data_IF_558126959682
#
_entry.id   IF_558126959682
#
_cell.length_a   1.000
_cell.length_b   1.000
_cell.length_c   1.000
_cell.angle_alpha   90.00
_cell.angle_beta   90.00
_cell.angle_gamma   90.00
#
_symmetry.space_group_name_H-M   'P 1'
#
loop_
_entity.id
_entity.type
_entity.pdbx_description
1 polymer ?
#
# COMPACT_ATOMS: atom_id res chain seq x y z
N UNK A 1 19.89 6.54 -18.25
CA UNK A 1 21.15 5.78 -18.46
C UNK A 1 21.20 5.61 -16.13
N UNK A 2 21.25 6.04 -15.91
CA UNK A 2 21.23 6.09 -13.97
C UNK A 2 19.81 5.90 -13.75
N UNK A 3 18.81 6.18 -14.22
CA UNK A 3 17.72 5.02 -13.47
C UNK A 3 17.58 3.79 -14.01
N UNK A 4 18.08 3.62 -15.08
CA UNK A 4 17.75 1.54 -15.80
C UNK A 4 18.77 1.11 -15.20
N UNK A 5 19.68 1.47 -14.03
CA UNK A 5 20.39 0.71 -13.47
C UNK A 5 20.26 0.46 -12.08
N UNK A 6 19.29 1.37 -11.73
CA UNK A 6 18.37 0.83 -10.30
C UNK A 6 17.00 0.60 -10.51
N UNK A 7 16.81 0.08 -11.98
CA UNK A 7 15.72 -0.80 -11.97
C UNK A 7 15.94 -2.57 -12.07
N UNK A 8 16.88 -2.88 -12.98
CA UNK A 8 18.17 -3.99 -12.92
C UNK A 8 19.06 -4.35 -12.22
N UNK A 9 19.45 -3.18 -10.98
CA UNK A 9 20.43 -3.59 -10.14
C UNK A 9 20.40 -3.23 -8.79
N UNK A 10 21.32 -3.78 -7.95
CA UNK A 10 20.81 -3.41 -6.33
C UNK A 10 21.10 -2.13 -6.36
N UNK A 11 21.09 -0.85 -6.75
CA UNK A 11 21.63 0.22 -6.54
C UNK A 11 20.46 1.09 -5.77
N UNK A 12 21.18 2.09 -5.27
CA UNK A 12 19.79 2.94 -4.26
C UNK A 12 20.39 4.23 -5.05
N UNK A 13 19.63 5.08 -5.80
CA UNK A 13 19.25 6.69 -6.14
C UNK A 13 19.27 7.70 -5.04
N UNK A 14 20.14 8.68 -4.62
CA UNK A 14 19.34 9.29 -3.51
C UNK A 14 19.45 10.84 -4.69
N UNK A 15 18.33 11.55 -4.67
CA UNK A 15 18.01 12.25 -5.48
C UNK A 15 16.73 13.60 -4.21
N UNK A 16 16.14 15.13 -4.56
CA UNK A 16 15.25 15.37 -4.41
C UNK A 16 14.04 14.92 -4.38
N UNK A 17 13.38 14.73 -3.54
CA UNK A 17 12.41 14.31 -3.61
C UNK A 17 11.05 14.82 -4.39
N UNK A 18 10.98 15.97 -4.86
CA UNK A 18 10.28 15.93 -5.76
C UNK A 18 10.35 15.42 -7.15
N UNK A 19 11.39 15.49 -7.64
CA UNK A 19 11.91 14.85 -8.98
C UNK A 19 12.03 13.33 -8.52
N UNK A 20 12.30 12.82 -7.59
CA UNK A 20 11.90 11.32 -7.58
C UNK A 20 10.17 11.08 -7.56
N UNK A 21 9.18 12.05 -6.89
CA UNK A 21 8.05 12.09 -6.67
C UNK A 21 7.81 12.14 -8.97
N UNK A 22 8.01 12.85 -9.42
CA UNK A 22 7.61 12.57 -10.92
C UNK A 22 8.02 11.70 -11.77
N UNK A 23 9.60 11.04 -11.28
CA UNK A 23 9.79 10.32 -11.99
C UNK A 23 9.56 8.75 -11.84
N UNK A 24 8.37 8.52 -10.78
CA UNK A 24 8.00 7.92 -10.22
C UNK A 24 6.00 7.67 -10.79
N UNK A 25 5.60 8.75 -10.54
CA UNK A 25 4.47 8.96 -11.28
C UNK A 25 4.40 8.84 -12.81
N UNK A 26 5.60 9.06 -13.87
CA UNK A 26 5.73 8.89 -14.83
C UNK A 26 6.42 7.66 -15.10
N UNK A 27 6.77 6.74 -14.35
CA UNK A 27 7.08 5.16 -14.80
C UNK A 27 5.64 4.55 -15.51
N UNK A 28 6.30 3.68 -16.60
CA UNK A 28 5.58 2.94 -17.26
C UNK A 28 5.15 1.75 -15.83
N UNK A 29 6.13 1.31 -15.84
CA UNK A 29 5.94 -0.48 -14.75
C UNK A 29 5.97 -0.28 -13.23
N UNK A 30 5.29 1.23 -13.19
CA UNK A 30 5.26 1.36 -11.61
C UNK A 30 6.06 0.38 -10.57
N UNK A 31 7.50 0.28 -10.57
CA UNK A 31 8.02 -0.38 -10.32
C UNK A 31 9.05 0.25 -9.50
N UNK A 32 8.88 1.61 -9.27
CA UNK A 32 10.05 2.54 -8.57
C UNK A 32 9.28 2.51 -7.30
N UNK A 33 9.96 1.96 -6.38
CA UNK A 33 9.13 2.51 -4.72
C UNK A 33 9.78 3.65 -4.15
N UNK A 34 9.68 4.90 -3.82
CA UNK A 34 10.90 6.09 -2.85
C UNK A 34 10.65 5.69 -1.83
N UNK A 35 11.92 5.02 -1.10
CA UNK A 35 11.99 5.23 -0.15
C UNK A 35 12.37 6.48 0.94
N UNK A 36 11.21 7.23 1.56
CA UNK A 36 12.09 8.29 2.21
C UNK A 36 10.92 8.76 3.07
N UNK A 37 10.71 8.82 4.25
CA UNK A 37 9.94 9.74 5.14
C UNK A 37 11.00 10.46 6.17
N UNK A 38 11.73 10.83 6.15
CA UNK A 38 12.94 11.53 6.94
C UNK A 38 13.94 12.58 6.80
N UNK A 39 13.89 12.95 5.20
CA UNK A 39 14.67 14.05 4.78
C UNK A 39 13.96 15.46 4.89
N UNK A 40 14.76 16.11 5.63
CA UNK A 40 14.38 17.63 5.89
C UNK A 40 13.84 18.11 4.51
N UNK A 41 12.53 18.70 4.06
CA UNK A 41 11.68 19.44 3.18
C UNK A 41 12.75 20.75 3.12
N UNK A 42 13.59 20.66 2.28
CA UNK A 42 14.07 21.90 2.01
C UNK A 42 13.06 22.43 0.46
N UNK A 43 12.38 23.67 1.31
CA UNK A 43 11.63 24.16 -0.19
C UNK A 43 12.43 24.98 -1.17
N UNK A 44 12.27 25.02 -2.11
CA UNK A 44 12.56 25.44 -3.21
C UNK A 44 12.48 27.13 -3.35
N UNK A 45 13.58 28.14 -3.41
CA UNK A 45 13.44 29.44 -3.14
C UNK A 45 13.91 30.00 -4.08
N UNK A 46 13.55 31.45 -5.31
CA UNK A 46 14.07 32.02 -6.31
C UNK A 46 14.86 33.56 -5.40
N UNK A 47 16.02 32.94 -5.95
CA UNK A 47 17.65 33.47 -5.80
C UNK A 47 17.44 35.23 -6.74
N UNK A 48 17.05 36.22 -5.97
CA UNK A 48 17.86 37.67 -6.18
C UNK A 48 19.11 38.40 -6.08
N UNK A 49 19.40 39.15 -6.61
CA UNK A 49 20.49 40.03 -6.46
C UNK A 49 20.42 40.75 -5.05
N UNK A 50 21.53 40.98 -4.31
CA UNK A 50 21.57 41.30 -3.20
C UNK A 50 21.43 42.97 -2.99
N UNK A 51 20.62 43.46 -2.41
CA UNK A 51 19.84 44.81 -2.64
C UNK A 51 18.95 45.11 -3.45
N UNK A 52 18.43 44.08 -4.18
CA UNK A 52 17.24 44.24 -5.46
C UNK A 52 16.25 45.19 -4.67
N UNK A 53 15.42 45.83 -5.32
CA UNK A 53 14.54 46.54 -4.73
C UNK A 53 13.08 45.50 -4.74
N UNK A 54 13.22 44.61 -5.78
CA UNK A 54 12.19 43.53 -6.37
C UNK A 54 12.01 42.57 -5.04
N UNK A 55 13.07 42.16 -4.42
CA UNK A 55 13.59 41.14 -3.22
C UNK A 55 12.27 41.48 -2.43
N UNK A 56 11.68 42.03 -1.71
CA UNK A 56 10.62 42.33 -1.13
C UNK A 56 9.41 42.46 -1.71
N UNK A 57 8.61 42.86 -3.22
CA UNK A 57 7.98 42.64 -3.67
C UNK A 57 7.86 41.21 -4.45
N UNK A 58 8.61 40.53 -4.93
CA UNK A 58 8.33 39.27 -4.63
C UNK A 58 8.30 38.31 -3.84
N UNK A 59 8.72 38.51 -2.82
CA UNK A 59 8.62 37.39 -1.38
C UNK A 59 6.87 37.96 -1.22
N UNK A 60 6.17 39.16 -0.96
CA UNK A 60 4.80 39.65 -0.75
C UNK A 60 4.08 38.65 -1.96
N UNK A 61 4.27 38.86 -3.49
CA UNK A 61 3.70 37.82 -4.54
C UNK A 61 3.30 36.87 -4.41
N UNK A 62 4.82 36.22 -3.79
CA UNK A 62 4.95 34.69 -3.70
C UNK A 62 3.67 34.14 -2.43
N UNK A 63 3.82 35.19 -1.22
CA UNK A 63 2.95 34.84 0.00
C UNK A 63 1.48 34.90 -0.04
N UNK A 64 0.99 35.98 -1.14
CA UNK A 64 -0.41 36.30 -1.26
C UNK A 64 -0.61 35.10 -2.69
N UNK A 65 0.19 33.93 -3.37
CA UNK A 65 0.18 33.16 -4.31
C UNK A 65 -0.26 31.76 -3.48
N UNK A 66 0.68 31.86 -2.02
CA UNK A 66 0.39 30.56 -1.34
C UNK A 66 -1.13 30.90 -0.54
N UNK A 67 -1.36 32.20 0.05
CA UNK A 67 -2.68 32.27 0.55
C UNK A 67 -3.50 32.26 -0.13
N UNK A 68 -3.86 32.32 -1.39
CA UNK A 68 -4.92 31.99 -2.35
C UNK A 68 -4.83 30.67 -2.50
N UNK A 69 -4.07 29.70 -2.25
CA UNK A 69 -3.96 28.42 -2.78
C UNK A 69 -3.52 27.92 -4.51
N UNK A 70 -3.09 29.43 -4.91
CA UNK A 70 -2.29 28.93 -6.49
C UNK A 70 -1.79 28.45 -6.90
N UNK A 71 -0.66 28.22 -5.77
CA UNK A 71 0.23 26.93 -5.41
C UNK A 71 0.00 25.85 -6.02
N UNK A 72 -1.16 25.14 -5.23
CA UNK A 72 -1.66 24.07 -5.31
C UNK A 72 -2.14 23.70 -6.28
N UNK A 73 -2.98 24.62 -7.34
CA UNK A 73 -3.61 24.52 -8.62
C UNK A 73 -2.58 24.36 -9.67
N UNK A 74 -1.10 24.95 -9.72
CA UNK A 74 -0.04 24.99 -10.16
C UNK A 74 0.24 22.97 -9.86
N UNK A 75 0.59 22.89 -8.78
CA UNK A 75 1.21 21.99 -8.19
C UNK A 75 0.47 20.55 -8.84
N UNK A 76 -1.14 20.90 -8.91
CA UNK A 76 -2.11 19.55 -9.50
C UNK A 76 -2.12 20.09 -11.13
N UNK A 77 -1.90 21.03 -11.74
CA UNK A 77 -1.35 21.06 -13.08
C UNK A 77 -0.25 20.79 -13.74
N UNK A 78 0.38 20.93 -13.23
CA UNK A 78 1.70 20.08 -13.81
C UNK A 78 2.42 18.77 -13.09
N UNK A 79 1.56 18.34 -11.90
CA UNK A 79 1.72 16.87 -11.26
C UNK A 79 -0.15 16.12 -11.25
N UNK A 80 -0.30 15.94 -12.00
CA UNK A 80 -1.99 15.12 -11.95
C UNK A 80 -1.56 14.46 -11.18
N UNK A 81 -2.30 14.25 -10.86
CA UNK A 81 -2.73 12.84 -9.46
C UNK A 81 -3.51 11.46 -10.23
N UNK A 82 -3.39 11.64 -11.47
CA UNK A 82 -4.18 10.58 -12.68
C UNK A 82 -2.93 10.55 -13.30
N UNK A 83 -1.82 10.04 -12.88
CA UNK A 83 -0.91 9.40 -13.79
C UNK A 83 -0.78 7.84 -13.29
N UNK A 84 -0.34 6.88 -14.27
CA UNK A 84 -0.53 5.62 -14.66
C UNK A 84 0.12 4.48 -13.76
N UNK A 85 0.79 5.11 -12.62
CA UNK A 85 1.28 4.70 -11.35
C UNK A 85 0.44 5.32 -10.47
N UNK A 86 -0.40 5.00 -10.13
CA UNK A 86 -0.95 5.05 -8.53
C UNK A 86 0.19 5.46 -7.30
N UNK A 87 1.04 6.30 -7.26
CA UNK A 87 2.48 5.85 -6.54
C UNK A 87 1.82 6.82 -4.98
N UNK A 88 0.58 7.43 -5.46
CA UNK A 88 -0.40 7.51 -3.96
C UNK A 88 -0.83 6.46 -3.71
N UNK A 89 -0.91 5.61 -4.16
CA UNK A 89 -2.07 4.35 -3.92
C UNK A 89 -0.38 3.44 -3.54
N UNK A 90 0.76 3.45 -3.14
CA UNK A 90 1.95 3.25 -2.90
C UNK A 90 2.05 3.59 -1.55
N UNK A 91 2.35 4.66 -1.23
CA UNK A 91 2.06 5.17 -0.07
C UNK A 91 1.16 5.52 0.73
N UNK A 92 -0.31 5.50 0.13
CA UNK A 92 -1.15 6.04 0.68
C UNK A 92 -2.43 4.62 0.63
N UNK A 93 -2.26 3.64 0.21
CA UNK A 93 -2.38 2.01 0.46
C UNK A 93 -2.07 1.32 1.98
N UNK A 94 -1.00 1.88 2.25
CA UNK A 94 -0.69 2.07 3.91
C UNK A 94 -1.45 3.09 4.87
N UNK A 95 -2.31 3.71 4.55
CA UNK A 95 -2.86 5.24 4.80
C UNK A 95 -4.38 5.14 4.80
N UNK A 96 -5.12 4.67 3.89
CA UNK A 96 -6.56 4.84 3.33
C UNK A 96 -6.53 3.45 3.31
N UNK A 97 -7.28 2.89 4.76
CA UNK A 97 -7.97 1.08 4.25
C UNK A 97 -7.58 0.18 3.39
N UNK A 98 -6.25 -0.43 3.02
CA UNK A 98 -6.34 -1.24 2.70
C UNK A 98 -7.24 -2.84 3.35
N UNK A 99 -8.35 -3.31 2.49
CA UNK A 99 -9.07 -3.80 3.00
C UNK A 99 -8.52 -5.07 3.44
N UNK A 100 -9.00 -4.79 4.91
CA UNK A 100 -8.92 -6.12 6.05
C UNK A 100 -10.30 -6.46 5.62
N UNK A 101 -10.58 -7.47 5.07
CA UNK A 101 -10.47 -8.59 5.60
C UNK A 101 -10.50 -9.86 4.85
N UNK A 102 -10.05 -9.95 3.93
CA UNK A 102 -9.60 -11.39 2.94
C UNK A 102 -8.73 -12.00 2.54
N UNK A 103 -7.28 -11.22 2.63
CA UNK A 103 -5.91 -11.68 2.50
C UNK A 103 -5.37 -12.18 3.45
N UNK A 104 -5.72 -11.63 4.75
CA UNK A 104 -5.39 -11.84 5.73
C UNK A 104 -6.25 -12.97 6.32
N UNK A 105 -7.42 -13.62 6.24
CA UNK A 105 -8.03 -14.17 7.08
C UNK A 105 -8.30 -15.44 6.29
N UNK A 106 -7.74 -15.47 4.70
CA UNK A 106 -7.68 -16.89 3.94
C UNK A 106 -6.92 -17.84 4.61
N UNK A 107 -6.51 -18.10 6.19
CA UNK A 107 -5.94 -18.52 6.71
C UNK A 107 -6.55 -19.59 7.76
N UNK A 108 -7.93 -18.14 8.48
CA UNK A 108 -8.96 -18.75 9.11
C UNK A 108 -9.62 -19.87 8.19
N UNK A 109 -9.93 -19.32 7.13
CA UNK A 109 -11.27 -19.87 6.26
C UNK A 109 -10.57 -21.43 5.78
N UNK A 110 -9.21 -21.32 5.67
CA UNK A 110 -8.32 -22.90 5.18
C UNK A 110 -8.40 -23.62 6.45
N UNK A 111 -8.34 -23.32 7.50
CA UNK A 111 -8.39 -23.92 8.76
C UNK A 111 -9.95 -24.86 9.29
N UNK A 112 -10.85 -23.80 8.70
CA UNK A 112 -12.23 -24.16 8.83
C UNK A 112 -12.83 -24.93 8.19
N UNK A 113 -12.42 -24.54 6.75
CA UNK A 113 -12.46 -25.86 5.20
C UNK A 113 -11.60 -27.32 5.98
N UNK A 114 -10.58 -27.43 6.28
CA UNK A 114 -9.93 -28.79 6.60
C UNK A 114 -10.54 -29.10 7.70
N UNK A 115 -11.14 -27.92 8.79
CA UNK A 115 -11.42 -29.04 10.07
C UNK A 115 -13.21 -30.03 9.63
N UNK A 116 -13.98 -29.03 8.75
CA UNK A 116 -14.96 -29.90 7.97
C UNK A 116 -14.80 -30.93 7.39
N UNK A 117 -14.17 -31.06 6.41
CA UNK A 117 -13.39 -31.92 5.29
C UNK A 117 -12.80 -33.34 6.61
N UNK A 118 -12.21 -33.00 7.58
CA UNK A 118 -11.90 -34.26 8.51
C UNK A 118 -12.92 -34.78 9.37
N UNK A 119 -13.60 -33.52 9.58
CA UNK A 119 -14.98 -34.47 10.46
C UNK A 119 -15.91 -35.59 9.65
N UNK A 120 -16.42 -34.93 8.30
CA UNK A 120 -17.05 -35.43 6.90
C UNK A 120 -16.31 -37.00 7.33
N UNK A 121 -15.46 -36.98 7.15
CA UNK A 121 -14.34 -38.34 6.77
C UNK A 121 -14.06 -38.57 7.53
N UNK A 122 -14.27 -38.73 8.68
CA UNK A 122 -14.13 -39.36 10.11
C UNK A 122 -15.47 -40.19 9.92
N UNK A 123 -16.70 -39.39 9.85
CA UNK A 123 -18.16 -39.88 9.86
C UNK A 123 -18.93 -41.01 8.70
N UNK A 124 -17.81 -40.47 7.34
CA UNK A 124 -17.89 -41.56 6.44
C UNK A 124 -17.61 -42.79 7.24
N UNK A 125 -15.82 -42.65 7.29
CA UNK A 125 -15.27 -44.26 7.54
C UNK A 125 -15.95 -44.44 8.97
N UNK A 126 -16.33 -44.39 9.92
CA UNK A 126 -17.25 -45.21 10.69
C UNK A 126 -18.54 -45.39 10.61
N UNK A 127 -19.37 -44.99 9.51
CA UNK A 127 -20.74 -45.31 9.19
C UNK A 127 -20.25 -46.42 7.95
N UNK A 128 -18.94 -46.76 7.42
CA UNK A 128 -18.34 -47.62 6.38
C UNK A 128 -18.36 -48.85 7.35
N UNK A 129 -17.21 -48.95 8.21
CA UNK A 129 -17.00 -49.51 8.70
C UNK A 129 -17.78 -50.23 9.71
N UNK A 130 -18.71 -49.56 10.47
CA UNK A 130 -20.10 -50.25 10.86
C UNK A 130 -20.88 -51.07 10.29
N UNK A 131 -21.53 -50.07 9.41
CA UNK A 131 -22.08 -51.07 7.66
C UNK A 131 -21.59 -52.72 7.07
N UNK A 132 -20.11 -52.07 7.51
CA UNK A 132 -19.16 -53.45 7.33
C UNK A 132 -19.18 -54.54 7.96
N UNK A 133 -19.30 -54.00 9.34
CA UNK A 133 -18.71 -54.79 10.52
C UNK A 133 -20.70 -55.02 10.96
N UNK A 134 -21.66 -54.92 10.91
CA UNK A 134 -22.95 -55.86 10.84
C UNK A 134 -22.68 -56.95 12.78
N UNK A 135 -23.11 -55.91 13.50
CA UNK A 135 -23.57 -56.14 14.64
C UNK A 135 -22.66 -56.22 15.64
N UNK A 136 -22.18 -55.11 16.50
CA UNK A 136 -22.46 -54.83 18.60
C UNK A 136 -21.25 -54.06 18.40
N UNK A 137 -22.46 -52.92 19.44
CA UNK A 137 -22.87 -52.32 20.56
C UNK A 137 -21.80 -51.07 20.80
N UNK A 138 -22.07 -50.32 21.28
CA UNK A 138 -23.73 -49.40 21.84
C UNK A 138 -23.35 -47.74 21.51
N UNK A 139 -24.55 -47.43 21.94
CA UNK A 139 -24.62 -45.74 22.23
C UNK A 139 -23.96 -45.37 23.14
N UNK A 140 -23.11 -44.05 23.36
CA UNK A 140 -22.61 -43.92 24.31
C UNK A 140 -23.29 -42.31 24.21
N UNK A 141 -24.20 -42.38 25.21
CA UNK A 141 -25.41 -41.10 26.05
C UNK A 141 -24.41 -39.81 26.07
N UNK A 142 -25.70 -38.63 25.22
CA UNK A 142 -25.56 -37.06 25.90
C UNK A 142 -24.98 -37.70 27.59
N UNK A 143 -23.96 -37.33 28.25
CA UNK A 143 -23.46 -36.68 30.03
C UNK A 143 -22.34 -36.23 29.63
N UNK A 144 -21.89 -34.82 29.58
CA UNK A 144 -21.12 -34.20 30.41
C UNK A 144 -20.52 -32.88 29.64
N UNK A 145 -21.23 -31.44 29.64
CA UNK A 145 -21.73 -31.18 31.27
C UNK A 145 -22.74 -29.61 31.02
N UNK A 146 -24.49 -29.73 31.96
CA UNK A 146 -23.88 -28.99 32.59
C UNK A 146 -23.09 -27.77 32.79
#
# INVERSE_FOLDING_TARGET
MALTRVKYGHFAFVWDVAVLEYVGINDEDCSFYTVGNNAPDRGYGIALQHGSPYRDIFSQRILELQQNGDMDILKLKWWPRDSLCDLYSAVHTKHRGSALDIHSFAGVFCVLGAGVVLSCLIAMVETWWTKRKGSRVPSKEISTLC
#
